data_IF_647582266087
#
_entry.id   IF_647582266087
#
_cell.length_a   1.000
_cell.length_b   1.000
_cell.length_c   1.000
_cell.angle_alpha   90.00
_cell.angle_beta   90.00
_cell.angle_gamma   90.00
#
_symmetry.space_group_name_H-M   'P 1'
#
loop_
_entity.id
_entity.type
_entity.pdbx_description
1 polymer ?
#
# COMPACT_ATOMS: atom_id res chain seq x y z
N UNK A 1 12.58 -11.79 -4.62
CA UNK A 1 12.92 -10.31 -5.05
C UNK A 1 11.16 -9.84 -4.84
N UNK A 2 11.15 -8.40 -4.39
CA UNK A 2 10.38 -7.86 -3.46
C UNK A 2 9.79 -6.22 -4.11
N UNK A 3 8.88 -5.64 -3.35
CA UNK A 3 9.19 -4.58 -3.33
C UNK A 3 9.81 -3.69 -1.93
N UNK A 4 10.56 -2.21 -2.37
CA UNK A 4 11.00 -1.63 -1.10
C UNK A 4 10.18 -0.39 -1.66
N UNK A 5 9.59 -0.16 -0.46
CA UNK A 5 8.19 1.07 -0.17
C UNK A 5 8.87 1.76 0.55
N UNK A 6 9.11 3.15 -0.12
CA UNK A 6 9.81 4.19 1.05
C UNK A 6 8.46 4.96 1.80
N UNK A 7 9.44 5.51 3.11
CA UNK A 7 8.46 5.71 4.50
C UNK A 7 8.25 5.34 5.06
N UNK A 8 8.05 3.58 5.25
CA UNK A 8 7.87 2.55 6.27
C UNK A 8 8.85 2.78 7.60
N UNK A 9 8.63 1.62 8.31
CA UNK A 9 9.15 1.56 9.70
C UNK A 9 10.10 0.15 10.02
N UNK A 10 10.97 0.06 8.84
CA UNK A 10 12.73 -0.76 9.03
C UNK A 10 13.30 -0.05 9.67
N UNK A 11 14.28 -0.34 9.66
CA UNK A 11 15.90 0.36 10.18
C UNK A 11 16.39 1.34 8.77
N UNK A 12 15.48 1.07 7.29
CA UNK A 12 16.11 2.02 6.39
C UNK A 12 14.87 2.99 5.96
N UNK A 13 13.92 2.72 6.96
CA UNK A 13 12.38 3.96 6.94
C UNK A 13 12.06 3.56 5.31
N UNK A 14 11.71 2.15 5.38
CA UNK A 14 10.87 1.44 4.22
C UNK A 14 9.86 0.16 4.54
N UNK A 15 9.57 -0.42 3.78
CA UNK A 15 8.48 -1.51 3.85
C UNK A 15 8.94 -1.83 2.99
N UNK A 16 9.60 -3.38 3.32
CA UNK A 16 9.81 -4.35 2.56
C UNK A 16 8.50 -5.52 2.41
N UNK A 17 8.17 -6.02 1.26
CA UNK A 17 7.49 -6.45 1.07
C UNK A 17 7.71 -7.30 -0.09
N UNK A 18 7.71 -8.89 -0.42
CA UNK A 18 8.06 -9.56 -1.33
C UNK A 18 7.08 -9.73 -2.19
N UNK A 19 7.01 -10.03 -3.75
CA UNK A 19 6.07 -9.81 -4.58
C UNK A 19 5.05 -10.85 -4.73
N UNK A 20 4.98 -11.66 -3.90
CA UNK A 20 4.14 -12.85 -4.03
C UNK A 20 2.73 -12.26 -2.38
N UNK A 21 3.61 -11.87 -1.43
CA UNK A 21 3.12 -11.19 -0.32
C UNK A 21 2.43 -10.24 -1.20
N UNK A 22 2.66 -9.27 -1.71
CA UNK A 22 2.04 -7.94 -2.20
C UNK A 22 0.62 -8.33 -3.72
N UNK A 23 1.37 -9.58 -4.19
CA UNK A 23 0.61 -10.09 -5.20
C UNK A 23 -0.97 -10.59 -4.76
N UNK A 24 -0.36 -11.67 -3.47
CA UNK A 24 -1.23 -11.94 -2.28
C UNK A 24 -2.74 -11.12 -1.40
N UNK A 25 -1.87 -9.83 -1.19
CA UNK A 25 -2.61 -8.83 -0.56
C UNK A 25 -3.65 -8.12 -1.80
N UNK A 26 -2.76 -8.62 -3.30
CA UNK A 26 -3.61 -7.14 -4.18
C UNK A 26 -4.74 -8.12 -4.25
N UNK A 27 -4.98 -9.45 -4.42
CA UNK A 27 -6.25 -10.53 -4.61
C UNK A 27 -7.03 -10.33 -3.62
N UNK A 28 -6.89 -9.92 -2.14
CA UNK A 28 -7.55 -9.55 -1.08
C UNK A 28 -8.52 -8.62 -1.02
N UNK A 29 -7.60 -7.51 -1.34
CA UNK A 29 -7.78 -5.70 -1.05
C UNK A 29 -8.80 -5.87 -2.48
N UNK A 30 -8.78 -6.10 -3.44
CA UNK A 30 -9.78 -6.47 -4.71
C UNK A 30 -10.94 -7.50 -4.73
N UNK A 31 -10.75 -8.61 -3.84
CA UNK A 31 -11.95 -9.26 -3.39
C UNK A 31 -12.98 -8.81 -2.04
N UNK A 32 -12.19 -8.08 -1.29
CA UNK A 32 -13.12 -7.66 -0.20
C UNK A 32 -13.02 -5.95 0.05
N UNK A 33 -12.63 -5.32 -1.01
CA UNK A 33 -13.23 -3.48 -1.30
C UNK A 33 -14.17 -3.26 -1.74
N UNK A 34 -15.41 -2.25 -2.03
CA UNK A 34 -15.67 -2.18 -3.03
C UNK A 34 -15.14 -1.58 -3.87
N UNK A 35 -15.81 -1.48 -5.59
CA UNK A 35 -14.67 -1.63 -6.70
C UNK A 35 -14.73 -0.40 -6.70
N UNK A 36 -15.24 1.19 -6.30
CA UNK A 36 -15.00 2.44 -5.96
C UNK A 36 -13.94 2.54 -5.40
N UNK A 37 -13.55 2.17 -3.83
CA UNK A 37 -12.26 2.23 -3.14
C UNK A 37 -10.87 1.11 -4.04
N UNK A 38 -11.22 0.18 -4.52
CA UNK A 38 -10.33 -0.39 -5.37
C UNK A 38 -9.43 -0.06 -6.54
N UNK A 39 -10.44 0.39 -7.21
CA UNK A 39 -9.74 1.66 -8.10
C UNK A 39 -9.08 2.98 -8.09
N UNK A 40 -8.98 2.61 -6.34
CA UNK A 40 -8.01 3.70 -6.07
C UNK A 40 -6.88 3.65 -5.83
N UNK A 41 -6.13 2.28 -5.66
CA UNK A 41 -5.35 0.96 -4.92
C UNK A 41 -5.03 0.43 -6.00
N UNK A 42 -5.80 -0.25 -7.31
CA UNK A 42 -5.53 -0.54 -8.37
C UNK A 42 -3.90 0.02 -9.21
N UNK A 43 -3.71 1.53 -9.77
CA UNK A 43 -2.48 1.53 -10.12
C UNK A 43 -1.18 0.98 -9.61
N UNK A 44 -1.22 0.90 -8.07
CA UNK A 44 -0.13 0.63 -7.31
C UNK A 44 0.05 -0.55 -7.22
N UNK A 45 -0.71 -1.79 -7.29
CA UNK A 45 -0.73 -2.70 -7.22
C UNK A 45 -0.98 -3.62 -8.56
N UNK A 46 -1.29 -3.19 -10.07
CA UNK A 46 -1.05 -3.34 -11.28
C UNK A 46 0.02 -3.29 -11.96
N UNK A 47 1.24 -2.33 -11.63
CA UNK A 47 2.44 -2.08 -12.05
C UNK A 47 3.36 -3.14 -11.38
N UNK A 48 4.08 -3.88 -12.59
CA UNK A 48 4.46 -5.55 -11.98
C UNK A 48 6.14 -5.10 -12.04
N UNK A 49 7.02 -4.19 -12.40
CA UNK A 49 8.09 -4.90 -12.22
C UNK A 49 8.90 -2.91 -12.12
N UNK A 50 8.02 -2.13 -12.77
CA UNK A 50 9.06 -0.81 -12.44
C UNK A 50 9.05 -0.15 -11.60
N UNK A 51 9.76 0.81 -10.95
CA UNK A 51 9.94 2.08 -9.74
C UNK A 51 8.89 2.76 -10.43
N UNK A 52 8.11 3.48 -9.67
CA UNK A 52 7.18 4.02 -9.77
C UNK A 52 6.61 5.30 -8.43
N UNK A 53 5.78 6.47 -8.53
CA UNK A 53 5.87 7.64 -7.48
C UNK A 53 4.70 7.90 -7.23
N UNK A 54 3.95 8.14 -6.18
CA UNK A 54 2.57 8.30 -6.18
C UNK A 54 2.68 9.84 -5.46
N UNK A 55 1.87 10.48 -6.41
CA UNK A 55 1.75 11.79 -6.03
C UNK A 55 1.34 11.95 -4.35
N UNK A 56 1.97 12.93 -3.40
CA UNK A 56 1.41 12.82 -2.49
C UNK A 56 -0.31 13.06 -1.80
N UNK A 57 -0.88 13.81 -2.89
CA UNK A 57 -2.26 13.66 -2.61
C UNK A 57 -2.62 12.53 -3.04
N UNK A 58 -2.33 11.71 -4.02
CA UNK A 58 -2.64 10.63 -4.28
C UNK A 58 -2.56 9.50 -3.22
N UNK A 59 -1.08 9.53 -2.73
CA UNK A 59 -1.07 8.88 -1.26
C UNK A 59 -1.68 8.92 -0.50
N UNK A 60 -2.40 10.13 -0.13
CA UNK A 60 -2.98 10.44 0.91
C UNK A 60 -4.72 9.62 0.40
N UNK A 61 -4.81 9.79 -0.64
CA UNK A 61 -6.02 9.13 -0.90
C UNK A 61 -5.90 7.41 -1.06
N UNK A 62 -4.93 7.32 -1.19
CA UNK A 62 -4.82 5.50 -0.77
C UNK A 62 -4.12 5.43 0.11
N UNK A 63 -3.73 6.01 1.29
CA UNK A 63 -3.58 5.75 2.31
C UNK A 63 -5.32 5.17 3.59
N UNK A 64 -6.19 6.69 2.77
CA UNK A 64 -7.43 6.10 3.80
C UNK A 64 -8.44 4.69 3.41
N UNK A 65 -8.20 4.30 2.22
CA UNK A 65 -8.91 3.06 1.73
C UNK A 65 -7.88 2.24 1.94
N UNK A 66 -6.51 2.13 2.45
CA UNK A 66 -5.66 1.01 2.49
C UNK A 66 -6.05 0.63 4.30
N UNK A 67 -6.57 1.46 5.19
CA UNK A 67 -6.71 2.02 6.19
C UNK A 67 -7.88 1.23 6.88
N UNK A 68 -8.74 1.84 5.55
CA UNK A 68 -10.37 1.17 5.60
C UNK A 68 -10.13 -0.29 6.20
N UNK A 69 -9.80 -0.81 4.76
CA UNK A 69 -9.13 -2.20 4.31
C UNK A 69 -8.53 -3.02 5.48
N UNK A 70 -8.02 -2.54 6.24
CA UNK A 70 -6.77 -3.18 7.47
C UNK A 70 -8.04 -3.25 8.67
N UNK A 71 -9.22 -2.72 8.49
CA UNK A 71 -10.28 -2.81 9.33
C UNK A 71 -11.13 -3.72 9.16
N UNK A 72 -10.78 -4.52 7.80
CA UNK A 72 -12.21 -4.75 6.70
C UNK A 72 -11.72 -6.45 7.91
N UNK A 73 -13.21 -6.83 8.03
CA UNK A 73 -13.30 -7.98 9.40
C UNK A 73 -12.83 -9.58 8.26
N UNK A 74 -13.02 -9.83 7.14
CA UNK A 74 -12.92 -10.79 6.36
C UNK A 74 -11.16 -10.76 5.52
N UNK A 75 -10.39 -9.69 6.12
CA UNK A 75 -9.16 -9.30 6.10
C UNK A 75 -7.91 -10.45 6.82
N UNK A 76 -7.36 -11.12 6.53
CA UNK A 76 -6.10 -11.66 7.05
C UNK A 76 -5.48 -11.06 7.79
N UNK A 77 -4.88 -11.72 9.34
CA UNK A 77 -4.41 -10.88 9.96
C UNK A 77 -3.35 -10.01 9.49
N UNK A 78 -2.27 -11.08 8.79
CA UNK A 78 -0.98 -10.85 8.12
C UNK A 78 -1.30 -9.81 7.05
N UNK A 79 -2.66 -9.64 6.32
CA UNK A 79 -2.61 -8.80 5.44
C UNK A 79 -3.17 -7.79 6.00
N UNK A 80 -4.10 -7.31 6.94
CA UNK A 80 -4.36 -6.24 7.82
C UNK A 80 -2.94 -5.53 8.43
N UNK A 81 -2.06 -6.29 8.96
CA UNK A 81 -0.95 -5.42 9.33
C UNK A 81 -0.35 -5.22 8.02
N UNK A 82 0.21 -5.79 7.13
CA UNK A 82 0.65 -5.37 5.93
C UNK A 82 -0.35 -3.84 5.53
N UNK A 83 -1.45 -3.92 5.55
CA UNK A 83 -2.24 -2.95 5.01
C UNK A 83 -1.90 -1.83 5.58
N UNK A 84 -2.03 -1.90 7.26
CA UNK A 84 -2.05 -0.93 7.88
C UNK A 84 -0.90 -0.12 7.90
N UNK A 85 0.56 -0.68 7.86
CA UNK A 85 2.04 -0.37 7.30
C UNK A 85 2.24 0.45 6.06
N UNK A 86 1.23 0.21 4.94
CA UNK A 86 1.54 0.88 3.95
C UNK A 86 0.67 1.98 4.20
N UNK A 87 -0.48 2.23 4.75
CA UNK A 87 -1.23 2.80 5.02
C UNK A 87 -0.34 4.38 5.99
N UNK A 88 -0.25 3.90 6.93
CA UNK A 88 1.02 4.63 7.47
C UNK A 88 2.08 5.49 6.80
N UNK A 89 3.04 4.39 5.82
CA UNK A 89 3.87 4.81 5.32
C UNK A 89 3.12 5.67 4.20
N UNK A 90 2.20 5.75 3.07
CA UNK A 90 1.72 6.71 2.36
C UNK A 90 1.29 7.76 3.30
N UNK A 91 0.76 8.04 4.76
CA UNK A 91 0.60 8.83 5.34
C UNK A 91 1.38 9.67 6.14
N UNK A 92 3.47 9.07 6.61
CA UNK A 92 4.10 9.43 6.40
C UNK A 92 4.82 10.82 4.55
N UNK A 93 4.33 10.04 3.79
CA UNK A 93 5.51 10.59 2.39
C UNK A 93 3.85 11.89 2.30
N UNK A 94 3.12 11.82 2.36
CA UNK A 94 1.75 12.90 2.51
C UNK A 94 2.58 14.50 3.85
N UNK A 95 2.72 13.63 4.90
CA UNK A 95 2.93 14.67 5.72
C UNK A 95 4.44 15.15 5.46
N UNK A 96 5.40 14.77 5.31
CA UNK A 96 6.91 15.15 4.79
C UNK A 96 6.75 15.99 3.07
N UNK A 97 5.66 15.46 2.52
CA UNK A 97 5.02 16.54 1.12
C UNK A 97 6.07 15.94 0.15
N UNK A 98 6.41 14.74 0.16
CA UNK A 98 7.18 13.70 -0.76
C UNK A 98 6.28 12.56 -1.54
N UNK A 99 6.89 12.65 -2.38
CA UNK A 99 6.20 11.21 -3.65
C UNK A 99 6.23 10.35 -2.63
N UNK A 100 5.53 9.36 -2.56
CA UNK A 100 5.55 7.78 -2.52
C UNK A 100 5.97 7.14 -3.18
N UNK A 101 7.03 6.58 -2.83
CA UNK A 101 8.19 5.65 -3.45
C UNK A 101 8.28 4.60 -3.87
N UNK A 102 7.45 3.66 -4.82
CA UNK A 102 7.78 1.81 -4.82
C UNK A 102 8.89 1.88 -5.73
N UNK A 103 9.92 0.63 -5.32
CA UNK A 103 10.95 0.08 -6.11
C UNK A 103 11.67 -0.92 -5.96
#
# INVERSE_FOLDING_TARGET
MGWNISHGTDGNGEVLASYSHMDSLCKHLAHNLPASQWRVLKPAFSLPSERFRISPRDAGRMADVLRTASTHRLMPAEFTQTARDLADAADRAVSARQPWEWR
#
